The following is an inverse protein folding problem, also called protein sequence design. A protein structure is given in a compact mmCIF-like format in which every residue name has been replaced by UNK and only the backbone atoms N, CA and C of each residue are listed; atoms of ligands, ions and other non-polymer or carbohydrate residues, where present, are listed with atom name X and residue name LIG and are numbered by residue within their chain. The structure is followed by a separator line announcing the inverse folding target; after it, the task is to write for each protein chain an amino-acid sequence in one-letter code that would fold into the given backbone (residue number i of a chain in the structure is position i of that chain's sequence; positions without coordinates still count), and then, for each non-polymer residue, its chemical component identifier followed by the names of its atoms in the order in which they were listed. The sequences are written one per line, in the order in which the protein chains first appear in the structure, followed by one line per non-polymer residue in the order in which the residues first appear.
data_IF_125418023715
#
_entry.id   IF_125418023715
#
_cell.length_a   1.000
_cell.length_b   1.000
_cell.length_c   1.000
_cell.angle_alpha   90.00
_cell.angle_beta   90.00
_cell.angle_gamma   90.00
#
_symmetry.space_group_name_H-M   'P 1'
#
loop_
_entity.id
_entity.type
_entity.pdbx_description
1 polymer ?
#
# COMPACT_ATOMS: atom_id res chain seq x y z
N UNK A 1 25.56 35.31 10.99
CA UNK A 1 24.58 34.53 11.20
C UNK A 1 24.92 33.78 12.76
N UNK A 2 24.03 33.82 13.75
CA UNK A 2 24.15 33.41 15.43
C UNK A 2 25.06 32.31 15.44
N UNK A 3 25.92 32.24 16.59
CA UNK A 3 26.47 30.75 16.83
C UNK A 3 25.78 29.87 17.31
N UNK A 4 25.73 28.71 16.76
CA UNK A 4 24.28 27.96 17.11
C UNK A 4 23.93 27.27 16.10
N UNK A 5 23.24 28.11 15.04
CA UNK A 5 22.12 27.77 14.09
C UNK A 5 22.67 26.46 13.09
N UNK A 6 23.55 26.22 13.18
CA UNK A 6 23.81 25.14 12.35
C UNK A 6 23.76 23.91 13.29
N UNK A 7 24.13 23.67 14.44
CA UNK A 7 24.08 22.76 15.44
C UNK A 7 22.61 22.75 15.65
N UNK A 8 21.82 23.77 16.03
CA UNK A 8 20.16 23.64 16.04
C UNK A 8 19.60 22.96 14.85
N UNK A 9 19.90 23.42 13.41
CA UNK A 9 19.89 22.91 12.48
C UNK A 9 19.83 21.50 12.59
N UNK A 10 21.09 20.33 13.11
CA UNK A 10 21.73 19.30 12.69
C UNK A 10 20.17 18.76 13.80
N UNK A 11 20.30 19.14 15.06
CA UNK A 11 19.21 18.54 15.62
C UNK A 11 18.43 18.42 15.26
N UNK A 12 17.95 19.63 14.97
CA UNK A 12 16.22 19.01 14.68
C UNK A 12 16.28 18.08 13.20
N UNK A 13 17.29 18.10 12.16
CA UNK A 13 17.10 16.71 11.00
C UNK A 13 17.50 15.71 11.91
N UNK A 14 17.65 15.58 13.21
CA UNK A 14 18.25 14.43 13.44
C UNK A 14 16.70 14.37 14.32
N UNK A 15 16.06 14.67 14.78
CA UNK A 15 14.80 14.75 15.61
C UNK A 15 13.72 14.07 14.65
N UNK A 16 13.97 15.12 13.50
CA UNK A 16 12.59 14.86 12.58
C UNK A 16 12.93 13.48 11.76
N UNK A 17 14.14 12.73 11.62
CA UNK A 17 14.81 11.21 11.15
C UNK A 17 14.09 9.93 12.12
N UNK A 18 14.65 10.88 13.21
CA UNK A 18 13.79 10.17 14.45
C UNK A 18 12.35 9.38 14.69
N UNK A 19 11.60 10.85 14.49
CA UNK A 19 10.63 10.71 14.50
C UNK A 19 10.02 10.05 13.13
N UNK A 20 10.32 10.32 11.72
CA UNK A 20 10.08 9.41 11.07
C UNK A 20 9.85 7.97 11.34
N UNK A 21 10.87 7.54 11.89
CA UNK A 21 11.37 6.12 11.93
C UNK A 21 10.60 5.46 13.13
N UNK A 22 10.36 6.55 14.07
CA UNK A 22 8.99 5.83 14.93
C UNK A 22 7.89 5.82 14.23
N UNK A 23 7.12 6.60 13.77
CA UNK A 23 6.54 6.39 12.71
C UNK A 23 5.96 5.89 11.71
N UNK A 24 7.28 4.90 11.01
CA UNK A 24 7.32 4.04 10.50
C UNK A 24 7.13 2.54 11.01
N UNK A 25 7.87 2.48 12.38
CA UNK A 25 7.98 1.40 12.77
C UNK A 25 6.09 1.36 13.24
N UNK A 26 5.73 2.53 13.89
CA UNK A 26 4.01 2.13 14.40
C UNK A 26 3.39 2.28 13.23
N UNK A 27 3.53 2.60 11.86
CA UNK A 27 3.21 1.98 10.66
C UNK A 27 3.27 0.38 10.13
N UNK A 28 4.22 0.11 10.90
CA UNK A 28 4.51 -1.39 10.60
C UNK A 28 3.74 -1.76 11.66
N UNK A 29 3.64 -1.97 12.78
CA UNK A 29 2.21 -2.17 13.86
C UNK A 29 1.59 -2.58 13.63
N UNK A 30 1.34 -1.43 13.18
CA UNK A 30 -0.33 -0.91 12.46
C UNK A 30 -0.63 -1.91 11.63
N UNK A 31 0.17 -1.78 10.69
CA UNK A 31 -0.31 -2.85 9.39
C UNK A 31 -0.51 -4.08 9.76
N UNK A 32 0.33 -4.51 11.11
CA UNK A 32 0.05 -6.15 11.63
C UNK A 32 -1.40 -6.34 12.31
N UNK A 33 -2.04 -4.87 12.75
CA UNK A 33 -3.84 -5.23 13.41
C UNK A 33 -4.48 -5.21 12.10
N UNK A 34 -5.20 -6.58 12.42
CA UNK A 34 -6.05 -6.87 10.92
C UNK A 34 -7.10 -5.70 11.43
N UNK A 35 -7.73 -4.88 9.85
CA UNK A 35 -8.27 -4.15 10.22
C UNK A 35 -9.61 -4.41 10.60
N UNK A 36 -10.23 -3.65 11.53
CA UNK A 36 -11.90 -4.54 12.29
C UNK A 36 -12.68 -4.32 11.03
N UNK A 37 -12.43 -3.52 10.04
CA UNK A 37 -13.91 -2.69 8.53
C UNK A 37 -13.36 -4.23 7.67
N UNK A 38 -11.87 -5.45 7.62
CA UNK A 38 -11.86 -6.26 6.89
C UNK A 38 -12.68 -7.25 7.40
N UNK A 39 -12.47 -7.82 8.76
CA UNK A 39 -13.21 -8.81 9.56
C UNK A 39 -14.54 -8.97 9.55
N UNK A 40 -15.31 -7.46 9.85
CA UNK A 40 -16.78 -7.40 9.52
C UNK A 40 -17.11 -6.93 8.57
N UNK A 41 -16.91 -6.46 7.10
CA UNK A 41 -17.17 -6.22 5.97
C UNK A 41 -16.91 -6.89 4.79
N UNK A 42 -15.59 -7.42 5.18
CA UNK A 42 -14.74 -7.70 3.59
C UNK A 42 -14.27 -6.94 3.18
N UNK A 43 -13.29 -7.26 1.95
CA UNK A 43 -12.57 -6.03 1.86
C UNK A 43 -13.29 -5.14 0.75
N UNK A 44 -14.84 -5.01 0.16
CA UNK A 44 -15.13 -4.14 -0.82
C UNK A 44 -15.35 -2.78 0.83
N UNK A 45 -16.14 -3.13 1.68
CA UNK A 45 -16.36 -2.39 2.29
C UNK A 45 -15.48 -1.08 3.13
N UNK A 46 -13.78 -2.44 3.35
CA UNK A 46 -12.66 -1.98 4.35
C UNK A 46 -12.24 -0.83 3.07
N UNK A 47 -12.14 -1.44 1.85
CA UNK A 47 -11.25 -0.28 0.60
C UNK A 47 -12.39 0.54 0.46
N UNK A 48 -13.60 0.56 0.74
CA UNK A 48 -14.43 2.14 0.50
C UNK A 48 -14.43 3.01 1.72
N UNK A 49 -14.14 2.66 3.20
CA UNK A 49 -13.55 3.44 4.28
C UNK A 49 -12.40 3.75 4.06
N UNK A 50 -11.40 3.25 3.46
CA UNK A 50 -10.22 3.64 3.00
C UNK A 50 -9.94 4.90 2.26
N UNK A 51 -10.76 4.80 0.95
CA UNK A 51 -11.32 5.62 -0.31
C UNK A 51 -11.55 6.73 0.75
N UNK A 52 -12.68 6.95 1.51
CA UNK A 52 -13.14 7.97 2.16
C UNK A 52 -12.09 8.78 3.35
N UNK A 53 -11.51 8.14 3.68
CA UNK A 53 -10.01 9.12 4.48
C UNK A 53 -9.08 9.24 3.53
N UNK A 54 -9.10 9.25 2.44
CA UNK A 54 -7.59 9.59 1.43
C UNK A 54 -7.49 11.04 1.67
N UNK A 55 -6.48 11.19 1.62
CA UNK A 55 -6.23 12.93 1.50
C UNK A 55 -6.41 13.54 -0.33
N UNK A 56 -6.65 12.15 -1.07
CA UNK A 56 -6.55 11.88 -2.57
C UNK A 56 -7.35 11.64 -3.21
N UNK A 57 -8.17 12.33 -3.65
CA UNK A 57 -9.87 11.20 -4.62
C UNK A 57 -9.72 10.15 -4.78
N UNK A 58 -10.34 8.96 -4.67
CA UNK A 58 -10.31 7.54 -4.91
C UNK A 58 -11.33 7.45 -5.41
N UNK A 59 -11.06 7.05 -7.01
CA UNK A 59 -12.08 6.16 -7.76
C UNK A 59 -11.97 4.70 -7.43
N UNK A 60 -13.09 4.03 -7.26
CA UNK A 60 -12.85 2.77 -6.29
C UNK A 60 -13.92 2.19 -7.22
N UNK A 61 -13.17 0.45 -7.69
CA UNK A 61 -14.08 -0.06 -8.69
C UNK A 61 -13.72 -1.42 -7.75
N UNK A 62 -14.84 -2.35 -7.32
CA UNK A 62 -14.61 -3.53 -6.38
C UNK A 62 -15.78 -4.80 -6.84
N UNK A 63 -15.29 -5.55 -7.83
CA UNK A 63 -15.62 -6.92 -8.36
C UNK A 63 -15.67 -7.98 -7.66
N UNK A 64 -15.78 -8.05 -5.95
CA UNK A 64 -15.35 -8.97 -5.66
C UNK A 64 -16.80 -9.35 -4.87
N UNK A 65 -17.16 -10.89 -5.42
CA UNK A 65 -18.75 -11.40 -4.38
C UNK A 65 -18.17 -12.32 -3.47
N UNK A 66 -19.07 -12.09 -2.55
CA UNK A 66 -18.21 -12.41 -1.30
C UNK A 66 -17.31 -12.42 -0.24
N UNK A 67 -17.32 -13.66 0.44
CA UNK A 67 -15.69 -12.98 1.31
C UNK A 67 -14.59 -14.24 0.37
N UNK A 68 -13.31 -13.60 0.53
CA UNK A 68 -12.00 -14.30 0.19
C UNK A 68 -11.56 -14.95 1.55
N UNK A 69 -10.12 -15.66 0.99
CA UNK A 69 -9.44 -16.07 2.28
C UNK A 69 -8.83 -14.62 3.04
N UNK A 70 -8.67 -15.10 4.31
CA UNK A 70 -8.42 -13.92 5.03
C UNK A 70 -6.96 -13.32 4.74
N UNK A 71 -6.24 -14.27 3.91
CA UNK A 71 -4.78 -13.71 3.74
C UNK A 71 -4.85 -12.93 2.69
N UNK A 72 -5.66 -13.09 2.09
CA UNK A 72 -5.90 -12.41 0.50
C UNK A 72 -6.26 -11.04 0.62
N UNK A 73 -7.91 -11.19 1.74
CA UNK A 73 -8.34 -9.96 1.73
C UNK A 73 -7.27 -9.17 2.14
N UNK A 74 -6.31 -9.52 3.20
CA UNK A 74 -5.46 -8.46 4.61
C UNK A 74 -4.05 -8.42 3.18
N UNK A 75 -3.83 -9.54 2.26
CA UNK A 75 -2.25 -8.41 0.97
C UNK A 75 -3.24 -7.66 0.12
N UNK A 76 -4.27 -7.90 -0.17
CA UNK A 76 -5.17 -6.84 -1.39
C UNK A 76 -5.31 -5.62 -0.19
N UNK A 77 -5.66 -5.27 0.57
CA UNK A 77 -5.97 -4.33 1.07
C UNK A 77 -4.77 -3.51 1.72
N UNK A 78 -3.70 -4.23 2.46
CA UNK A 78 -2.57 -3.66 2.38
C UNK A 78 -1.81 -3.20 1.10
N UNK A 79 -2.15 -3.61 0.23
CA UNK A 79 -1.49 -3.58 -1.67
C UNK A 79 -2.07 -1.72 -1.83
N UNK A 80 -3.51 -2.47 -1.54
CA UNK A 80 -4.12 -0.38 -1.67
C UNK A 80 -4.01 0.37 -0.72
N UNK A 81 -3.85 0.45 0.31
CA UNK A 81 -3.35 1.62 1.59
C UNK A 81 -2.03 1.59 1.40
N UNK A 82 -1.10 1.15 0.91
CA UNK A 82 0.31 1.35 0.74
C UNK A 82 0.19 2.40 -0.56
N UNK A 83 -0.07 1.72 -1.58
CA UNK A 83 -0.19 2.61 -2.96
C UNK A 83 -1.09 4.03 -2.68
N UNK A 84 -2.15 3.94 -1.90
CA UNK A 84 -3.15 5.37 -2.21
C UNK A 84 -2.13 6.50 -0.76
N UNK A 85 -1.46 5.66 0.39
CA UNK A 85 -0.49 6.37 1.16
C UNK A 85 0.40 6.85 0.27
N UNK A 86 1.64 6.27 -0.71
CA UNK A 86 2.34 6.41 -1.23
C UNK A 86 2.00 7.48 -2.55
N UNK A 87 0.79 7.69 -2.74
CA UNK A 87 0.48 8.86 -3.70
C UNK A 87 0.38 9.97 -2.84
N UNK A 88 -0.65 9.97 -1.48
CA UNK A 88 -1.11 11.01 -0.86
C UNK A 88 0.14 11.94 -0.57
N UNK A 89 1.53 10.87 -0.12
CA UNK A 89 2.71 11.25 0.50
C UNK A 89 3.70 11.92 -1.04
N UNK A 90 3.59 11.54 -1.58
CA UNK A 90 4.71 11.53 -2.33
C UNK A 90 4.59 11.78 -4.23
N UNK A 91 3.41 11.06 -4.44
CA UNK A 91 3.30 11.57 -6.16
C UNK A 91 2.87 12.66 -6.78
N UNK A 92 2.26 13.85 -5.65
CA UNK A 92 1.44 14.87 -6.10
C UNK A 92 0.21 14.94 -7.25
N UNK A 93 -0.25 13.67 -7.16
CA UNK A 93 -1.24 12.61 -8.06
C UNK A 93 -2.70 13.85 -7.91
N UNK A 94 -3.39 13.74 -9.03
CA UNK A 94 -4.62 14.71 -8.61
C UNK A 94 -6.25 13.23 -8.28
N UNK A 95 -5.55 12.48 -8.76
CA UNK A 95 -6.80 11.24 -8.31
C UNK A 95 -5.96 10.00 -8.14
N UNK A 96 -6.79 8.74 -7.57
CA UNK A 96 -6.17 7.23 -7.61
C UNK A 96 -7.21 6.47 -8.75
N UNK A 97 -7.03 5.81 -8.91
CA UNK A 97 -8.00 4.46 -9.53
C UNK A 97 -7.73 3.56 -8.96
N UNK A 98 -8.44 2.84 -8.12
CA UNK A 98 -8.24 1.45 -7.92
C UNK A 98 -9.37 0.39 -8.27
N UNK A 99 -8.75 -0.61 -8.70
CA UNK A 99 -9.72 -1.56 -9.48
C UNK A 99 -9.33 -2.99 -8.93
N UNK A 100 -10.47 -3.57 -8.34
CA UNK A 100 -10.15 -4.94 -8.09
C UNK A 100 -11.05 -5.93 -8.55
N UNK A 101 -10.95 -7.30 -9.03
CA UNK A 101 -11.86 -8.26 -9.53
C UNK A 101 -11.32 -9.29 -8.87
N UNK A 102 -12.39 -10.07 -7.86
CA UNK A 102 -12.17 -11.82 -8.01
C UNK A 102 -12.52 -12.75 -8.96
N UNK A 103 -11.58 -13.51 -9.75
CA UNK A 103 -12.04 -14.26 -10.91
C UNK A 103 -10.92 -15.50 -11.09
N UNK A 104 -11.54 -16.54 -11.70
CA UNK A 104 -10.70 -17.82 -11.84
C UNK A 104 -9.92 -18.41 -10.02
N UNK A 105 -10.17 -17.95 -9.21
CA UNK A 105 -9.59 -18.25 -8.18
C UNK A 105 -8.31 -17.59 -7.83
N UNK A 106 -7.97 -16.21 -8.11
CA UNK A 106 -7.27 -15.16 -8.27
C UNK A 106 -7.95 -13.92 -7.85
N UNK A 107 -7.02 -12.87 -7.00
CA UNK A 107 -7.44 -11.62 -7.22
C UNK A 107 -6.79 -10.70 -8.04
N UNK A 108 -7.12 -10.26 -8.79
CA UNK A 108 -6.57 -9.26 -9.62
C UNK A 108 -6.78 -7.83 -9.07
N UNK A 109 -5.80 -7.37 -8.55
CA UNK A 109 -5.77 -5.44 -7.87
C UNK A 109 -4.84 -4.53 -8.98
N UNK A 110 -5.44 -3.57 -9.08
CA UNK A 110 -4.82 -2.12 -10.24
C UNK A 110 -4.75 -1.12 -9.08
N UNK A 111 -3.92 -0.73 -9.04
CA UNK A 111 -4.10 0.63 -7.88
C UNK A 111 -2.98 1.64 -9.67
N UNK A 112 -3.46 2.83 -9.67
CA UNK A 112 -2.87 3.83 -10.42
C UNK A 112 -3.42 5.50 -9.98
N UNK A 113 -1.89 6.14 -10.20
CA UNK A 113 -1.97 7.95 -10.12
C UNK A 113 -2.11 8.28 -11.19
N UNK A 114 -2.08 9.73 -10.92
CA UNK A 114 -1.36 10.04 -12.26
C UNK A 114 -0.57 11.33 -11.73
N UNK A 115 0.25 10.46 -10.68
CA UNK A 115 1.37 11.63 -10.43
C UNK A 115 2.64 12.12 -11.05
N UNK A 116 3.91 12.03 -10.49
CA UNK A 116 5.10 12.47 -10.97
C UNK A 116 5.76 11.52 -11.24
N UNK A 117 5.01 10.52 -10.99
CA UNK A 117 6.13 9.07 -11.07
C UNK A 117 7.40 8.78 -10.04
N UNK A 118 8.12 7.65 -10.29
CA UNK A 118 9.32 7.53 -9.85
C UNK A 118 9.92 6.46 -8.74
N UNK A 119 8.59 6.28 -8.27
CA UNK A 119 8.45 4.62 -8.08
C UNK A 119 9.14 3.81 -7.66
N UNK A 120 9.82 2.78 -6.71
CA UNK A 120 10.73 2.15 -6.77
C UNK A 120 10.89 1.27 -5.95
N UNK A 121 10.41 -0.28 -5.79
CA UNK A 121 10.83 -1.31 -5.04
C UNK A 121 11.78 -0.92 -3.91
N UNK A 122 13.13 -0.54 -4.54
CA UNK A 122 14.33 -0.52 -3.39
C UNK A 122 14.48 0.88 -2.85
N UNK A 123 13.80 1.75 -3.18
CA UNK A 123 13.59 3.05 -1.65
C UNK A 123 12.06 2.79 -1.04
N UNK A 124 12.27 2.61 0.27
CA UNK A 124 11.76 2.76 0.89
C UNK A 124 11.10 1.35 1.90
N UNK A 125 10.38 1.16 3.28
CA UNK A 125 10.19 -0.23 3.76
C UNK A 125 8.77 -0.26 3.28
N UNK A 126 8.24 0.29 3.00
CA UNK A 126 6.60 -0.02 2.26
C UNK A 126 6.22 -0.69 0.99
N UNK A 127 6.78 -0.53 -0.12
CA UNK A 127 7.14 -1.10 -1.29
C UNK A 127 7.50 -2.31 -0.76
N UNK A 128 8.78 -2.71 -0.25
CA UNK A 128 9.66 -3.65 -0.49
C UNK A 128 8.86 -4.80 0.65
N UNK A 129 8.32 -4.66 1.86
CA UNK A 129 7.65 -5.06 2.57
C UNK A 129 5.85 -5.85 2.12
N UNK A 130 5.50 -4.60 0.82
CA UNK A 130 4.25 -5.22 0.28
C UNK A 130 4.21 -6.22 -0.54
N UNK A 131 5.80 -6.41 -1.44
CA UNK A 131 6.48 -7.60 -2.35
C UNK A 131 6.58 -8.72 -1.48
N UNK A 132 7.07 -8.63 -0.68
CA UNK A 132 7.38 -9.91 0.04
C UNK A 132 6.01 -10.45 0.78
N UNK A 133 4.98 -9.62 0.97
CA UNK A 133 3.95 -10.47 1.50
C UNK A 133 3.44 -10.62 0.20
N UNK A 134 3.03 -10.30 -0.75
CA UNK A 134 2.63 -10.39 -2.04
C UNK A 134 2.96 -12.06 -2.26
N UNK A 135 4.66 -11.81 -2.40
CA UNK A 135 5.58 -12.92 -3.10
C UNK A 135 5.15 -14.50 -2.12
N UNK A 136 4.84 -14.27 -0.18
CA UNK A 136 5.12 -15.50 0.54
C UNK A 136 3.54 -16.00 0.17
N UNK A 137 2.85 -15.52 -0.59
CA UNK A 137 1.10 -15.75 -0.90
C UNK A 137 1.81 -16.13 -2.10
N UNK A 138 2.19 -16.56 -2.91
CA UNK A 138 2.74 -17.34 -4.26
C UNK A 138 2.17 -16.02 -5.12
N UNK A 139 1.72 -15.17 -4.98
CA UNK A 139 1.39 -13.97 -5.69
C UNK A 139 2.40 -13.37 -6.44
N UNK A 140 1.67 -12.39 -7.44
CA UNK A 140 2.74 -11.62 -8.06
C UNK A 140 2.73 -9.94 -8.37
N UNK A 141 3.39 -9.14 -7.84
CA UNK A 141 3.49 -7.93 -8.34
C UNK A 141 4.16 -7.23 -9.18
N UNK A 142 4.03 -5.85 -9.75
CA UNK A 142 4.46 -5.11 -10.96
C UNK A 142 4.20 -3.80 -10.77
N UNK A 143 5.05 -3.07 -10.90
CA UNK A 143 5.41 -1.44 -10.00
C UNK A 143 6.27 -0.85 -11.63
N UNK A 144 5.14 0.08 -12.48
CA UNK A 144 5.55 1.04 -13.27
C UNK A 144 5.18 2.18 -13.36
N UNK A 145 6.20 2.85 -12.71
CA UNK A 145 6.42 4.31 -12.38
C UNK A 145 7.70 4.98 -13.04
N UNK A 146 7.43 5.51 -14.21
CA UNK A 146 8.34 6.23 -15.33
C UNK A 146 8.14 7.82 -14.73
N UNK A 147 9.34 8.31 -14.75
CA UNK A 147 9.19 9.55 -13.95
C UNK A 147 8.37 10.71 -15.03
N UNK A 148 7.35 11.65 -14.30
CA UNK A 148 6.08 11.96 -15.04
C UNK A 148 4.71 11.69 -15.51
N UNK A 149 5.01 10.23 -15.45
CA UNK A 149 3.34 9.74 -15.87
C UNK A 149 3.28 8.94 -14.96
N UNK A 150 2.82 9.18 -13.57
CA UNK A 150 2.09 8.60 -12.53
C UNK A 150 2.81 7.44 -11.98
N UNK A 151 2.13 6.47 -11.75
CA UNK A 151 2.37 5.48 -11.09
C UNK A 151 1.29 4.23 -11.38
N UNK A 152 2.09 2.91 -11.79
CA UNK A 152 0.54 2.21 -11.57
C UNK A 152 1.26 0.67 -10.78
N UNK A 153 0.54 0.25 -9.88
CA UNK A 153 1.00 -0.79 -9.25
C UNK A 153 0.21 -1.97 -9.71
N UNK A 154 0.19 -3.59 -10.19
CA UNK A 154 -0.39 -4.99 -10.28
C UNK A 154 -0.32 -5.70 -9.21
N UNK A 155 -1.38 -6.22 -8.77
CA UNK A 155 -0.97 -7.16 -8.17
C UNK A 155 -2.24 -8.37 -8.48
N UNK A 156 -1.23 -9.79 -8.31
CA UNK A 156 -1.99 -10.74 -8.59
C UNK A 156 -2.12 -11.56 -7.64
N UNK A 157 -2.96 -12.26 -6.83
CA UNK A 157 -3.08 -12.84 -5.39
C UNK A 157 -3.80 -14.71 -5.98
N UNK A 158 -3.61 -15.00 -5.44
CA UNK A 158 -4.00 -16.40 -5.46
C UNK A 158 -4.75 -17.14 -4.32
N UNK A 159 -5.83 -17.49 -4.73
CA UNK A 159 -6.98 -17.36 -3.65
C UNK A 159 -6.91 -19.10 -3.25
N UNK A 160 -5.88 -19.69 -3.26
CA UNK A 160 -5.88 -21.04 -2.85
C UNK A 160 -4.31 -21.30 -2.25
N UNK A 161 -3.87 -20.35 -1.84
CA UNK A 161 -2.92 -20.67 -0.71
C UNK A 161 -2.91 -21.53 0.21
N UNK A 162 -2.89 -22.71 0.03
CA UNK A 162 -2.92 -23.54 0.93
C UNK A 162 -1.84 -25.01 0.38
N UNK A 163 -1.14 -24.93 -0.31
CA UNK A 163 -0.44 -26.13 -0.91
C UNK A 163 1.06 -25.64 -0.77
N UNK A 164 1.98 -24.99 -0.38
CA UNK A 164 3.14 -24.87 -0.31
C UNK A 164 4.16 -24.98 1.21
N UNK A 165 3.54 -25.49 2.01
CA UNK A 165 4.00 -25.81 3.43
C UNK A 165 4.28 -27.64 3.85
N UNK A 166 4.29 -28.20 3.13
CA UNK A 166 5.07 -29.57 3.29
C UNK A 166 5.59 -29.87 1.85
N UNK A 167 7.15 -29.18 2.02
CA UNK A 167 8.41 -29.89 1.56
C UNK A 167 9.46 -30.12 2.08
#
# INVERSE_FOLDING_TARGET
MPPGADELAQRLEGAVTEVAGVLEDLGEIARGLHPAALSEGGLGPALGALARRSAVPVDLDVQVTGRLPETAEVAAYYAVAEAVTNTAKHARASAVKVEVAARDRVVHLRVSDDGRGGADFGRGSGLVGLKDRVEALGGRILLDSPPGSGTVLDVVLPLDAQAQSAR
#
